data_IF_305753639704
#
_entry.id   IF_305753639704
#
_cell.length_a   1.000
_cell.length_b   1.000
_cell.length_c   1.000
_cell.angle_alpha   90.00
_cell.angle_beta   90.00
_cell.angle_gamma   90.00
#
_symmetry.space_group_name_H-M   'P 1'
#
loop_
_entity.id
_entity.type
_entity.pdbx_description
1 polymer ?
#
# COMPACT_ATOMS: atom_id res chain seq x y z
N UNK A 1 11.18 -12.00 -12.38
CA UNK A 1 10.77 -11.81 -13.37
C UNK A 1 9.83 -10.66 -13.76
N UNK A 2 10.28 -9.75 -14.36
CA UNK A 2 8.86 -8.49 -15.14
C UNK A 2 9.39 -7.81 -16.16
N UNK A 3 8.16 -7.30 -16.62
CA UNK A 3 8.07 -6.54 -18.26
C UNK A 3 8.74 -5.42 -18.22
N UNK A 4 9.39 -4.95 -19.20
CA UNK A 4 9.62 -3.68 -19.43
C UNK A 4 9.10 -2.88 -21.16
N UNK A 5 8.87 -2.32 -20.96
CA UNK A 5 7.03 -1.30 -21.94
C UNK A 5 8.10 -0.58 -22.86
N UNK A 6 7.46 -0.59 -23.90
CA UNK A 6 8.03 1.10 -24.80
C UNK A 6 6.58 1.82 -25.07
N UNK A 7 7.06 3.03 -25.69
CA UNK A 7 6.10 3.55 -25.74
C UNK A 7 4.70 3.59 -26.71
N UNK A 8 5.32 2.56 -27.68
CA UNK A 8 4.62 1.69 -28.31
C UNK A 8 3.46 0.53 -27.80
N UNK A 9 3.65 0.27 -26.71
CA UNK A 9 3.31 -0.79 -25.40
C UNK A 9 3.45 -2.16 -25.79
N UNK A 10 4.57 -2.38 -26.75
CA UNK A 10 5.30 -3.44 -27.07
C UNK A 10 6.30 -3.32 -25.62
N UNK A 11 6.81 -4.65 -25.39
CA UNK A 11 7.66 -4.87 -24.32
C UNK A 11 8.32 -6.29 -24.42
N UNK A 12 9.91 -6.31 -23.58
CA UNK A 12 10.35 -7.32 -23.26
C UNK A 12 10.13 -7.87 -21.65
N UNK A 13 10.41 -9.54 -21.46
CA UNK A 13 10.41 -10.11 -20.61
C UNK A 13 11.65 -10.04 -19.62
N UNK A 14 11.98 -9.66 -18.58
CA UNK A 14 13.45 -9.54 -18.04
C UNK A 14 13.34 -10.75 -16.89
N UNK A 15 14.29 -11.17 -16.98
CA UNK A 15 14.93 -12.41 -15.68
C UNK A 15 15.92 -11.73 -15.33
N UNK A 16 15.74 -10.74 -13.93
CA UNK A 16 17.57 -10.62 -13.14
C UNK A 16 16.93 -10.61 -11.73
N UNK A 17 17.89 -10.36 -11.31
CA UNK A 17 18.21 -10.36 -9.93
C UNK A 17 17.48 -9.25 -9.37
N UNK A 18 16.74 -9.15 -8.23
CA UNK A 18 15.73 -8.09 -7.56
C UNK A 18 16.63 -6.93 -7.33
N UNK A 19 17.89 -6.81 -6.74
CA UNK A 19 18.67 -5.96 -7.09
C UNK A 19 19.43 -5.44 -8.02
N UNK A 20 19.04 -5.65 -8.86
CA UNK A 20 19.72 -5.01 -10.06
C UNK A 20 19.28 -3.69 -10.28
N UNK A 21 20.32 -2.64 -10.40
CA UNK A 21 20.28 -1.42 -10.71
C UNK A 21 19.21 -0.88 -11.87
N UNK A 22 18.59 0.38 -11.82
CA UNK A 22 17.70 0.75 -12.97
C UNK A 22 18.47 0.83 -14.09
N UNK A 23 19.73 0.96 -14.31
CA UNK A 23 21.17 1.10 -15.37
C UNK A 23 20.91 -0.17 -16.14
N UNK A 24 21.47 -1.08 -15.30
CA UNK A 24 21.19 -2.93 -15.94
C UNK A 24 20.04 -3.05 -16.39
N UNK A 25 18.71 -2.65 -15.64
CA UNK A 25 17.37 -3.27 -15.86
C UNK A 25 17.25 -2.07 -17.75
N UNK A 26 17.80 -1.40 -17.67
CA UNK A 26 17.75 -0.48 -19.12
C UNK A 26 18.62 -0.82 -20.20
N UNK A 27 19.67 -1.04 -20.02
CA UNK A 27 20.36 -1.98 -20.74
C UNK A 27 19.96 -3.24 -21.20
N UNK A 28 19.67 -3.67 -20.49
CA UNK A 28 19.19 -5.47 -21.01
C UNK A 28 18.06 -4.88 -21.61
N UNK A 29 16.71 -4.22 -21.28
CA UNK A 29 15.64 -3.69 -22.07
C UNK A 29 16.18 -3.43 -23.27
N UNK A 30 17.09 -2.74 -23.37
CA UNK A 30 17.29 -1.55 -24.99
C UNK A 30 17.65 -2.60 -25.55
N UNK A 31 18.97 -3.62 -25.19
CA UNK A 31 19.20 -4.82 -26.36
C UNK A 31 18.56 -5.45 -26.76
N UNK A 32 17.15 -6.00 -25.35
CA UNK A 32 16.26 -7.05 -26.10
C UNK A 32 15.40 -6.05 -27.06
N UNK A 33 14.59 -5.00 -26.54
CA UNK A 33 14.17 -4.26 -27.69
C UNK A 33 14.42 -3.47 -29.12
N UNK A 34 16.12 -3.78 -29.35
CA UNK A 34 16.64 -3.32 -30.41
C UNK A 34 16.82 -1.76 -30.51
N UNK A 35 16.74 -1.35 -29.22
CA UNK A 35 16.83 0.02 -29.22
C UNK A 35 17.84 1.04 -29.28
N UNK A 36 17.74 1.72 -30.19
CA UNK A 36 19.71 2.31 -30.30
C UNK A 36 20.22 3.80 -30.22
N UNK A 37 19.46 4.24 -29.41
CA UNK A 37 19.38 6.01 -28.69
C UNK A 37 20.26 5.79 -27.95
N UNK A 38 20.66 6.64 -27.67
CA UNK A 38 22.29 7.37 -26.63
C UNK A 38 21.60 7.41 -25.10
N UNK A 39 20.43 8.67 -25.19
CA UNK A 39 19.50 8.73 -24.10
C UNK A 39 18.48 8.31 -23.44
N UNK A 40 18.54 6.78 -23.30
CA UNK A 40 17.68 6.41 -22.46
C UNK A 40 17.66 6.45 -20.67
N UNK A 41 16.31 6.15 -21.02
CA UNK A 41 15.68 6.59 -19.52
C UNK A 41 14.86 5.30 -19.08
N UNK A 42 15.16 4.41 -17.49
CA UNK A 42 13.94 3.67 -16.87
C UNK A 42 12.79 4.46 -16.54
N UNK A 43 11.40 4.32 -16.67
CA UNK A 43 10.24 5.39 -16.28
C UNK A 43 9.15 4.54 -15.30
N UNK A 44 8.67 4.52 -14.29
CA UNK A 44 7.62 4.04 -13.66
C UNK A 44 6.70 5.41 -14.33
N UNK A 45 5.90 4.59 -15.29
CA UNK A 45 4.14 5.17 -15.58
C UNK A 45 3.26 4.53 -14.72
N UNK A 46 2.94 5.97 -13.81
CA UNK A 46 1.94 5.07 -12.62
C UNK A 46 0.54 5.10 -13.71
N UNK A 47 -0.68 4.37 -12.57
CA UNK A 47 -1.98 4.65 -13.49
C UNK A 47 -2.80 5.79 -13.57
N UNK A 48 -2.06 7.00 -13.15
CA UNK A 48 -2.88 8.16 -13.13
C UNK A 48 -2.32 9.36 -14.48
N UNK A 49 -0.91 8.20 -14.86
CA UNK A 49 -0.55 8.92 -16.26
C UNK A 49 1.21 10.23 -15.63
N UNK A 50 1.32 9.90 -14.48
CA UNK A 50 1.94 10.38 -14.44
C UNK A 50 3.36 9.47 -14.34
N UNK A 51 4.87 10.26 -14.46
CA UNK A 51 5.84 9.09 -14.35
C UNK A 51 6.83 9.74 -14.29
N UNK A 52 7.49 8.78 -13.75
CA UNK A 52 8.66 8.92 -12.48
C UNK A 52 9.93 8.46 -12.83
N UNK A 53 10.90 9.18 -13.49
CA UNK A 53 12.56 8.93 -13.82
C UNK A 53 12.95 8.30 -12.57
N UNK A 54 14.10 6.55 -13.01
CA UNK A 54 14.45 5.98 -11.81
C UNK A 54 15.71 6.83 -12.49
N UNK A 55 16.92 7.02 -11.43
CA UNK A 55 17.95 7.37 -11.48
C UNK A 55 19.24 6.10 -11.75
N UNK A 56 19.79 6.16 -12.46
CA UNK A 56 20.85 5.18 -12.95
C UNK A 56 21.42 3.85 -11.84
N UNK A 57 21.55 4.74 -10.51
CA UNK A 57 21.91 3.94 -9.16
C UNK A 57 20.55 3.74 -8.77
N UNK A 58 19.19 3.93 -8.69
CA UNK A 58 18.23 3.07 -8.39
C UNK A 58 18.04 1.94 -8.35
N UNK A 59 18.25 1.15 -7.22
CA UNK A 59 17.52 -0.50 -6.87
C UNK A 59 16.03 -0.70 -6.49
N UNK A 60 15.70 -2.39 -6.34
CA UNK A 60 14.53 -2.94 -6.18
C UNK A 60 13.37 -2.34 -6.58
N UNK A 61 13.91 -2.09 -8.17
CA UNK A 61 12.68 -1.08 -8.76
C UNK A 61 11.20 -2.13 -8.69
N UNK A 62 11.30 -3.28 -9.19
CA UNK A 62 10.01 -4.03 -9.25
C UNK A 62 8.81 -4.10 -8.12
N UNK A 63 9.55 -4.02 -6.79
CA UNK A 63 8.84 -4.11 -6.15
C UNK A 63 8.68 -2.70 -5.16
N UNK A 64 9.48 -1.58 -5.48
CA UNK A 64 8.92 -0.20 -5.39
C UNK A 64 7.51 0.85 -5.69
N UNK A 65 7.14 0.02 -7.48
CA UNK A 65 6.35 0.46 -8.26
C UNK A 65 5.00 0.29 -6.79
N UNK A 66 3.65 1.63 -7.27
CA UNK A 66 2.49 1.87 -7.15
C UNK A 66 1.44 0.23 -7.66
N UNK A 67 0.43 0.41 -7.15
CA UNK A 67 -0.14 -0.76 -7.24
C UNK A 67 -0.36 -1.79 -8.60
N UNK A 68 -0.50 0.03 -9.73
CA UNK A 68 -0.91 -0.58 -11.08
C UNK A 68 0.37 0.06 -11.96
N UNK A 69 1.54 0.41 -11.25
CA UNK A 69 2.57 0.77 -11.64
C UNK A 69 3.37 0.23 -12.64
N UNK A 70 3.53 0.67 -14.17
CA UNK A 70 4.49 -0.43 -14.85
C UNK A 70 5.97 0.40 -15.48
N UNK A 71 6.58 -0.81 -15.61
CA UNK A 71 8.19 0.12 -16.05
C UNK A 71 8.34 0.35 -17.79
N UNK A 72 8.45 1.49 -18.04
CA UNK A 72 8.88 1.56 -19.32
C UNK A 72 10.65 2.18 -19.56
N UNK A 73 11.02 1.89 -20.95
CA UNK A 73 12.06 2.42 -21.45
C UNK A 73 11.71 3.54 -22.47
N UNK A 74 12.18 4.28 -22.55
CA UNK A 74 11.96 5.69 -23.82
C UNK A 74 13.32 6.32 -23.55
N UNK A 75 13.52 6.96 -24.78
CA UNK A 75 14.39 8.06 -24.29
C UNK A 75 13.52 9.16 -24.05
N UNK A 76 15.27 9.75 -23.59
CA UNK A 76 14.52 11.36 -22.72
C UNK A 76 13.88 12.56 -23.40
N UNK A 77 14.06 12.60 -24.71
CA UNK A 77 13.21 13.45 -25.53
C UNK A 77 11.38 13.16 -25.95
N UNK A 78 11.51 11.85 -25.20
CA UNK A 78 9.65 10.98 -25.88
C UNK A 78 9.50 10.74 -24.74
N UNK A 79 10.14 10.96 -23.33
CA UNK A 79 9.14 11.20 -22.45
C UNK A 79 7.75 11.22 -22.04
N UNK A 80 7.42 12.25 -22.85
CA UNK A 80 5.88 12.93 -22.97
C UNK A 80 5.16 12.07 -23.78
N UNK A 81 5.72 11.11 -24.75
CA UNK A 81 4.74 10.00 -25.44
C UNK A 81 4.20 9.25 -24.81
N UNK A 82 4.93 8.58 -23.33
CA UNK A 82 4.38 7.50 -22.91
C UNK A 82 3.30 7.64 -22.20
N UNK A 83 2.29 6.64 -22.26
CA UNK A 83 1.36 6.70 -22.18
C UNK A 83 0.47 5.42 -21.36
N UNK A 84 -0.39 5.14 -20.34
CA UNK A 84 -0.49 4.41 -19.28
C UNK A 84 -1.03 3.02 -20.46
N UNK A 85 -0.94 1.81 -19.78
CA UNK A 85 -1.68 0.79 -20.76
C UNK A 85 -3.05 0.99 -20.04
N UNK A 86 -3.93 -0.11 -20.85
CA UNK A 86 -5.20 -0.14 -20.68
C UNK A 86 -5.29 -1.22 -19.06
N UNK A 87 -4.86 -2.00 -19.27
CA UNK A 87 -4.24 -2.93 -17.60
C UNK A 87 -4.09 -1.97 -16.17
N UNK A 88 -3.70 -0.79 -16.58
CA UNK A 88 -3.37 0.18 -15.36
C UNK A 88 -4.58 0.82 -15.19
N UNK A 89 -5.43 1.18 -16.29
CA UNK A 89 -6.72 1.66 -15.77
C UNK A 89 -7.75 0.86 -15.28
N UNK A 90 -8.40 -0.15 -15.82
CA UNK A 90 -8.40 -1.40 -15.55
C UNK A 90 -9.00 -1.54 -13.79
N UNK A 91 -9.82 -2.03 -13.10
CA UNK A 91 -9.48 -2.90 -11.78
C UNK A 91 -8.12 -4.42 -12.31
N UNK A 92 -7.32 -4.67 -10.91
CA UNK A 92 -6.39 -5.39 -11.07
C UNK A 92 -7.56 -6.98 -11.08
N UNK A 93 -6.81 -7.56 -12.00
CA UNK A 93 -7.57 -9.05 -11.91
C UNK A 93 -8.03 -9.36 -10.61
N UNK A 94 -8.68 -9.72 -9.86
CA UNK A 94 -8.77 -10.29 -8.62
C UNK A 94 -9.82 -11.14 -8.82
N UNK A 95 -9.99 -12.59 -7.74
CA UNK A 95 -11.07 -13.75 -7.93
C UNK A 95 -12.37 -13.05 -7.93
N UNK A 96 -12.59 -13.65 -8.82
CA UNK A 96 -14.34 -13.60 -9.30
C UNK A 96 -15.19 -13.92 -8.10
N UNK A 97 -15.08 -12.89 -7.01
CA UNK A 97 -16.31 -13.16 -5.89
C UNK A 97 -16.68 -11.66 -5.98
N UNK A 98 -18.00 -11.61 -4.96
CA UNK A 98 -18.20 -10.46 -4.01
C UNK A 98 -17.54 -10.33 -2.83
N UNK A 99 -17.16 -9.47 -2.36
CA UNK A 99 -17.01 -9.43 -0.67
C UNK A 99 -18.03 -9.67 0.27
N UNK A 100 -19.08 -9.64 -0.02
CA UNK A 100 -20.30 -10.16 0.12
C UNK A 100 -20.16 -11.42 0.79
N UNK A 101 -19.77 -12.62 0.15
CA UNK A 101 -19.71 -14.03 -0.05
C UNK A 101 -18.94 -14.23 1.30
N UNK A 102 -17.84 -13.49 1.70
CA UNK A 102 -17.25 -14.32 2.71
C UNK A 102 -17.36 -13.57 4.11
N UNK A 103 -17.09 -14.32 5.28
CA UNK A 103 -17.59 -13.76 6.91
C UNK A 103 -16.47 -12.77 6.96
N UNK A 104 -17.50 -11.75 7.48
CA UNK A 104 -16.53 -10.40 7.98
C UNK A 104 -15.16 -10.85 9.22
N UNK A 105 -15.20 -11.58 9.98
CA UNK A 105 -14.35 -12.05 10.81
C UNK A 105 -13.46 -12.79 10.35
N UNK A 106 -14.08 -13.87 9.29
CA UNK A 106 -13.06 -14.81 8.33
C UNK A 106 -12.37 -14.06 7.19
N UNK A 107 -12.76 -12.77 6.67
CA UNK A 107 -12.03 -11.52 6.21
C UNK A 107 -10.44 -11.24 6.96
N UNK A 108 -11.08 -10.54 8.37
CA UNK A 108 -10.13 -10.32 8.93
C UNK A 108 -8.74 -11.10 9.47
N UNK A 109 -9.28 -12.38 9.59
CA UNK A 109 -8.74 -13.19 10.38
C UNK A 109 -7.42 -13.47 9.12
N UNK A 110 -7.85 -14.38 7.98
CA UNK A 110 -6.81 -14.11 6.80
C UNK A 110 -6.14 -13.09 6.36
N UNK A 111 -6.56 -11.72 6.32
CA UNK A 111 -6.05 -10.81 5.77
C UNK A 111 -5.01 -10.17 7.31
N UNK A 112 -5.00 -10.73 8.73
CA UNK A 112 -4.46 -10.57 9.63
C UNK A 112 -3.24 -11.64 9.48
N UNK A 113 -3.71 -12.74 9.11
CA UNK A 113 -2.51 -13.91 8.79
C UNK A 113 -1.42 -13.44 7.73
N UNK A 114 -1.97 -13.09 6.67
CA UNK A 114 -1.56 -12.62 5.78
C UNK A 114 -0.45 -11.24 5.48
N UNK A 115 -1.09 -10.37 6.29
CA UNK A 115 -0.35 -9.08 6.68
C UNK A 115 1.17 -9.35 7.63
N UNK A 116 0.81 -10.32 8.69
CA UNK A 116 1.62 -10.55 9.79
C UNK A 116 3.33 -11.20 8.85
N UNK A 117 2.69 -12.31 7.74
CA UNK A 117 3.52 -12.93 7.24
C UNK A 117 4.46 -12.05 6.26
N UNK A 118 3.60 -10.68 5.58
CA UNK A 118 4.33 -9.62 5.21
C UNK A 118 5.17 -9.07 6.26
N UNK A 119 4.10 -8.87 7.35
CA UNK A 119 5.26 -7.65 8.07
C UNK A 119 6.66 -8.79 8.80
N UNK A 120 6.38 -10.18 8.71
CA UNK A 120 7.59 -10.76 9.64
C UNK A 120 8.66 -10.90 8.62
N UNK A 121 8.54 -10.88 7.74
CA UNK A 121 9.29 -11.16 6.47
C UNK A 121 10.69 -9.93 6.27
N UNK A 122 9.40 -8.46 6.68
CA UNK A 122 11.02 -7.80 6.79
C UNK A 122 11.64 -7.48 7.80
N UNK A 123 13.24 -7.53 7.63
CA UNK A 123 14.24 -7.09 8.31
C UNK A 123 14.15 -5.69 8.44
N UNK A 124 14.66 -5.92 9.85
CA UNK A 124 14.66 -4.41 10.74
C UNK A 124 15.98 -3.49 10.13
N UNK A 125 16.96 -3.85 9.61
CA UNK A 125 17.69 -3.24 8.23
C UNK A 125 17.18 -2.46 7.53
N UNK A 126 16.00 -3.30 6.59
CA UNK A 126 15.22 -2.48 5.27
C UNK A 126 14.84 -1.19 6.13
N UNK A 127 14.22 -1.35 7.19
CA UNK A 127 13.72 0.36 7.68
C UNK A 127 15.23 1.41 7.86
N UNK A 128 16.17 0.65 8.17
CA UNK A 128 17.52 2.07 7.95
C UNK A 128 18.00 1.99 6.67
N UNK A 129 17.93 1.08 5.41
CA UNK A 129 17.89 1.03 4.51
C UNK A 129 17.10 1.78 3.57
N UNK A 130 15.95 2.08 4.18
CA UNK A 130 14.81 2.66 2.94
C UNK A 130 15.34 4.58 3.71
N UNK A 131 15.18 4.15 5.28
CA UNK A 131 15.09 5.76 5.96
C UNK A 131 16.62 6.86 5.23
N UNK A 132 17.89 5.79 4.80
CA UNK A 132 19.28 7.00 4.50
C UNK A 132 19.25 6.74 3.17
N UNK A 133 18.36 5.97 2.45
CA UNK A 133 18.49 5.54 0.74
C UNK A 133 19.21 4.35 0.34
N UNK A 134 18.87 3.14 -0.20
CA UNK A 134 18.91 1.88 0.05
C UNK A 134 20.21 1.85 -0.99
N UNK A 135 20.79 2.64 -2.19
CA UNK A 135 21.83 3.30 -3.16
C UNK A 135 23.17 3.21 -2.15
N UNK A 136 23.08 4.25 -0.98
CA UNK A 136 24.41 3.91 -0.16
C UNK A 136 24.69 2.73 0.73
N UNK A 137 23.73 1.55 0.58
CA UNK A 137 24.22 0.24 1.29
C UNK A 137 24.32 -0.66 -0.31
N UNK A 138 23.92 -0.01 -1.01
CA UNK A 138 23.83 -1.54 -1.92
C UNK A 138 22.52 -2.91 -1.56
N UNK A 139 22.23 -2.13 -0.72
CA UNK A 139 21.08 -3.05 -0.34
C UNK A 139 19.42 -3.20 -0.57
N UNK A 140 19.11 -3.94 -0.88
CA UNK A 140 17.43 -3.95 -1.57
C UNK A 140 16.28 -4.06 -0.15
N UNK A 141 15.11 -3.56 -0.13
CA UNK A 141 14.42 -3.78 0.93
C UNK A 141 12.59 -4.06 0.09
N UNK A 142 12.78 -5.11 -0.40
CA UNK A 142 12.04 -5.28 -1.37
C UNK A 142 10.52 -6.23 -0.30
N UNK A 143 11.12 -6.42 1.00
CA UNK A 143 10.02 -6.88 1.96
C UNK A 143 8.80 -5.59 2.72
N UNK A 144 9.58 -4.59 2.86
CA UNK A 144 8.94 -3.61 3.79
C UNK A 144 8.62 -3.07 2.16
N UNK A 145 8.87 -3.06 1.20
CA UNK A 145 8.39 -2.19 0.29
C UNK A 145 6.78 -2.92 -0.50
N UNK A 146 6.81 -4.65 -0.40
CA UNK A 146 5.98 -5.07 -0.80
C UNK A 146 4.51 -4.59 0.76
N UNK A 147 4.85 -4.98 2.11
CA UNK A 147 4.12 -4.78 3.18
C UNK A 147 3.39 -3.31 2.66
N UNK A 148 4.69 -2.17 2.51
CA UNK A 148 3.77 -0.64 2.12
C UNK A 148 2.93 -0.74 1.18
N UNK A 149 3.20 -0.93 -0.18
CA UNK A 149 2.45 -1.36 -0.73
C UNK A 149 1.05 -1.84 -0.75
N UNK A 150 1.13 -3.37 -0.30
CA UNK A 150 -0.38 -3.97 1.12
C UNK A 150 -1.03 -2.55 1.56
N UNK A 151 -0.90 -1.90 2.34
CA UNK A 151 -0.99 -1.00 2.80
C UNK A 151 -2.04 -0.07 1.80
N UNK A 152 -1.89 0.26 0.62
CA UNK A 152 -2.30 0.72 -0.01
C UNK A 152 -3.07 0.41 -1.25
N UNK A 153 -2.52 -1.33 -1.32
CA UNK A 153 -3.61 -1.86 -1.52
C UNK A 153 -5.01 -2.53 -1.01
N UNK A 154 -4.93 -2.47 0.39
CA UNK A 154 -6.45 -2.57 1.74
C UNK A 154 -6.99 -1.06 1.07
N UNK A 155 -6.29 0.02 0.68
CA UNK A 155 -6.74 1.51 0.95
C UNK A 155 -7.32 1.90 -0.27
N UNK A 156 -6.98 1.14 -1.37
CA UNK A 156 -7.82 1.37 -2.95
C UNK A 156 -8.56 -0.13 -2.75
N UNK A 157 -8.56 -1.46 -2.64
CA UNK A 157 -9.77 -1.65 -2.19
C UNK A 157 -10.99 -1.69 -1.91
N UNK A 158 -11.14 -0.96 -0.79
CA UNK A 158 -12.34 -0.20 0.34
C UNK A 158 -12.48 0.89 -0.79
N UNK A 159 -12.20 1.28 -1.77
CA UNK A 159 -12.37 2.53 -2.64
C UNK A 159 -12.97 1.67 -3.95
N UNK A 160 -12.70 0.89 -3.88
CA UNK A 160 -12.90 0.27 -5.50
C UNK A 160 -14.42 -0.34 -5.25
N UNK A 161 -14.53 -1.28 -4.55
CA UNK A 161 -15.43 -2.63 -4.44
C UNK A 161 -16.89 -1.25 -4.21
N UNK A 162 -16.20 -0.35 -3.11
CA UNK A 162 -17.76 0.86 -3.36
C UNK A 162 -17.94 1.19 -4.00
N UNK A 163 -16.94 1.95 -4.79
CA UNK A 163 -17.13 2.54 -6.18
C UNK A 163 -18.30 1.68 -7.71
N UNK A 164 -17.53 0.02 -7.43
CA UNK A 164 -18.13 -0.77 -8.39
C UNK A 164 -19.40 -1.21 -7.94
N UNK A 165 -19.91 -0.62 -6.75
CA UNK A 165 -21.42 -1.42 -6.53
C UNK A 165 -22.55 -0.10 -6.55
N UNK A 166 -22.88 -0.44 -8.06
CA UNK A 166 -24.50 0.35 -8.63
C UNK A 166 -25.06 0.71 -7.63
N UNK A 167 -25.49 -0.68 -7.18
CA UNK A 167 -26.77 -0.84 -6.19
C UNK A 167 -26.40 -0.02 -5.08
N UNK A 168 -27.63 1.11 -4.62
CA UNK A 168 -27.22 1.35 -3.59
C UNK A 168 -28.04 0.84 -2.19
N UNK A 169 -28.17 -0.19 -1.89
CA UNK A 169 -28.76 -1.45 -1.30
C UNK A 169 -27.46 -2.01 -0.91
N UNK A 170 -26.97 -2.38 -1.66
CA UNK A 170 -25.43 -3.57 -1.87
C UNK A 170 -24.41 -2.18 -1.37
N UNK A 171 -24.29 -1.38 -1.88
CA UNK A 171 -23.22 -0.45 -1.56
C UNK A 171 -22.98 -0.18 -0.41
N UNK A 172 -24.25 0.41 0.78
CA UNK A 172 -24.71 0.62 1.98
C UNK A 172 -24.36 -0.81 2.47
N UNK A 173 -24.38 -1.91 2.67
CA UNK A 173 -24.05 -3.07 2.99
C UNK A 173 -22.89 -3.83 2.87
N UNK A 174 -22.28 -3.02 1.63
CA UNK A 174 -20.59 -3.17 1.76
C UNK A 174 -19.93 -2.25 2.45
N UNK A 175 -20.37 -1.15 2.45
CA UNK A 175 -19.70 0.20 3.51
C UNK A 175 -20.00 0.06 4.70
N UNK A 176 -20.90 -0.99 5.18
CA UNK A 176 -21.12 -1.38 6.64
C UNK A 176 -20.51 -2.88 6.68
N UNK A 177 -19.77 -3.86 6.10
CA UNK A 177 -19.16 -4.64 6.25
C UNK A 177 -17.61 -4.50 6.53
N UNK A 178 -17.16 -3.33 5.37
CA UNK A 178 -15.67 -2.62 6.26
C UNK A 178 -16.05 -2.04 7.33
N UNK A 179 -17.04 -1.13 7.60
CA UNK A 179 -16.65 -0.99 9.36
C UNK A 179 -16.78 -1.95 10.12
N UNK A 180 -17.21 -2.98 9.73
CA UNK A 180 -17.24 -4.70 10.41
C UNK A 180 -15.76 -5.04 10.56
N UNK A 181 -15.40 -5.17 9.41
CA UNK A 181 -13.69 -5.70 8.68
C UNK A 181 -12.65 -4.91 9.86
N UNK A 182 -13.20 -3.80 9.54
CA UNK A 182 -11.61 -2.63 10.50
C UNK A 182 -12.01 -3.02 12.08
N UNK A 183 -12.91 -3.25 12.74
CA UNK A 183 -12.99 -3.17 13.72
C UNK A 183 -12.81 -4.59 14.66
N UNK A 184 -13.42 -5.84 13.34
CA UNK A 184 -11.95 -6.99 13.60
C UNK A 184 -10.75 -6.84 13.59
N UNK A 185 -10.15 -6.12 12.51
CA UNK A 185 -8.54 -5.85 12.22
C UNK A 185 -8.22 -5.24 13.65
N UNK A 186 -8.81 -4.25 14.30
CA UNK A 186 -8.73 -3.98 15.45
C UNK A 186 -8.33 -4.67 16.26
N UNK A 187 -9.41 -5.41 17.05
CA UNK A 187 -9.84 -6.62 17.41
C UNK A 187 -8.91 -7.79 17.45
N UNK A 188 -7.68 -8.04 16.21
CA UNK A 188 -6.81 -9.14 16.02
C UNK A 188 -5.58 -8.22 16.40
N UNK A 189 -5.45 -6.90 16.72
CA UNK A 189 -4.40 -6.21 16.69
C UNK A 189 -3.22 -5.89 15.46
N UNK A 190 -4.14 -5.75 14.24
CA UNK A 190 -3.77 -5.56 12.87
C UNK A 190 -4.23 -4.05 12.68
N UNK A 191 -3.47 -3.23 13.29
CA UNK A 191 -3.65 -2.01 12.83
C UNK A 191 -3.03 -1.14 11.63
N UNK A 192 -2.38 -1.68 10.98
CA UNK A 192 -2.28 -1.59 9.59
C UNK A 192 -3.46 -1.43 8.55
N UNK A 193 -3.81 -2.82 8.94
CA UNK A 193 -5.13 -2.88 8.00
C UNK A 193 -6.51 -1.81 8.19
N UNK A 194 -6.33 -2.04 9.64
CA UNK A 194 -7.80 -1.25 10.37
C UNK A 194 -7.34 0.43 9.81
N UNK A 195 -6.18 0.91 10.17
CA UNK A 195 -5.81 2.34 9.54
C UNK A 195 -6.00 2.29 7.83
N UNK A 196 -5.68 1.71 6.97
CA UNK A 196 -5.65 1.15 5.60
C UNK A 196 -6.97 1.29 5.11
N UNK A 197 -7.95 0.40 6.17
CA UNK A 197 -9.50 0.70 5.70
C UNK A 197 -10.19 1.14 5.97
N UNK A 198 -9.62 2.33 6.94
CA UNK A 198 -10.55 3.24 7.31
C UNK A 198 -10.08 4.56 6.60
N UNK A 199 -8.80 4.46 6.52
CA UNK A 199 -8.60 5.53 5.11
C UNK A 199 -9.01 5.48 4.09
N UNK A 200 -9.63 4.15 3.59
CA UNK A 200 -10.21 3.91 2.40
C UNK A 200 -11.53 4.46 2.21
N UNK A 201 -12.10 3.93 3.39
CA UNK A 201 -13.55 4.89 3.75
C UNK A 201 -13.84 6.09 3.86
N UNK A 202 -12.94 6.94 4.37
CA UNK A 202 -12.52 8.24 4.63
C UNK A 202 -12.01 9.39 2.99
N UNK A 203 -11.66 8.60 2.17
CA UNK A 203 -11.39 8.55 0.74
C UNK A 203 -12.59 9.36 0.11
N UNK A 204 -12.02 10.65 -0.57
CA UNK A 204 -13.07 11.82 -1.01
C UNK A 204 -14.13 11.31 -2.02
N UNK A 205 -13.93 9.85 -2.73
CA UNK A 205 -14.08 8.97 -3.70
C UNK A 205 -16.05 8.36 -3.02
N UNK A 206 -15.25 8.06 -1.60
CA UNK A 206 -16.10 7.72 -0.71
C UNK A 206 -17.17 8.04 0.17
N UNK A 207 -16.75 9.15 1.08
CA UNK A 207 -17.11 9.95 2.05
C UNK A 207 -18.10 11.49 1.71
N UNK A 208 -18.16 11.22 0.13
CA UNK A 208 -19.16 11.85 -0.41
C UNK A 208 -20.48 11.47 -0.90
N UNK A 209 -20.33 10.04 -1.27
CA UNK A 209 -21.75 9.32 -1.06
C UNK A 209 -22.88 9.82 -0.07
N UNK A 210 -22.94 10.64 0.08
CA UNK A 210 -24.04 10.88 0.93
C UNK A 210 -25.51 10.00 1.30
N UNK A 211 -25.94 9.65 0.31
CA UNK A 211 -27.23 8.71 0.19
C UNK A 211 -27.03 7.63 0.74
N UNK A 212 -25.56 6.97 0.36
CA UNK A 212 -25.14 5.92 1.17
C UNK A 212 -24.87 5.82 2.49
N UNK A 213 -24.13 7.28 2.93
CA UNK A 213 -24.06 7.43 4.57
C UNK A 213 -25.23 7.75 5.63
N UNK A 214 -25.97 8.10 4.30
CA UNK A 214 -27.62 8.59 4.90
C UNK A 214 -27.98 7.22 5.28
N UNK A 215 -28.15 6.22 4.01
CA UNK A 215 -29.02 5.00 4.17
C UNK A 215 -28.13 3.70 5.53
N UNK A 216 -26.78 4.33 6.27
CA UNK A 216 -25.99 3.74 6.85
C UNK A 216 -26.67 3.03 8.50
N UNK A 217 -26.84 2.32 9.05
CA UNK A 217 -27.84 2.32 10.57
C UNK A 217 -26.47 3.53 11.18
N UNK A 218 -26.90 4.30 12.23
CA UNK A 218 -26.41 5.32 13.11
C UNK A 218 -25.86 4.63 13.76
N UNK A 219 -25.49 3.48 14.63
CA UNK A 219 -24.47 2.44 15.23
C UNK A 219 -23.53 2.27 14.40
N UNK A 220 -23.83 2.24 13.05
CA UNK A 220 -22.03 2.31 12.07
C UNK A 220 -21.23 3.44 12.04
N UNK A 221 -22.70 4.23 12.02
CA UNK A 221 -21.48 5.74 11.55
C UNK A 221 -20.79 5.93 13.11
N UNK A 222 -21.80 6.34 14.55
CA UNK A 222 -21.14 6.44 15.35
C UNK A 222 -19.76 5.26 15.34
N UNK A 223 -19.59 4.06 15.17
CA UNK A 223 -18.77 3.32 15.20
C UNK A 223 -17.53 3.44 14.17
N UNK A 224 -18.12 4.28 13.22
CA UNK A 224 -17.09 4.73 12.37
C UNK A 224 -16.12 6.31 12.39
N UNK A 225 -16.93 7.52 13.21
CA UNK A 225 -16.95 7.90 14.06
C UNK A 225 -15.38 8.01 14.90
N UNK A 226 -15.88 7.27 15.70
CA UNK A 226 -14.56 6.39 16.59
C UNK A 226 -13.43 5.94 15.72
N UNK A 227 -13.26 5.78 14.73
CA UNK A 227 -11.89 4.93 14.58
C UNK A 227 -11.76 6.18 13.16
N UNK A 228 -12.17 7.17 13.08
CA UNK A 228 -11.52 8.40 12.56
C UNK A 228 -11.30 8.85 13.85
N UNK A 229 -11.54 9.12 14.84
CA UNK A 229 -10.60 9.97 15.78
C UNK A 229 -9.65 8.73 16.54
N UNK A 230 -9.27 7.88 16.12
CA UNK A 230 -8.32 6.75 16.54
C UNK A 230 -6.90 6.90 15.57
N UNK A 231 -7.48 7.48 14.23
CA UNK A 231 -6.30 7.59 13.10
C UNK A 231 -5.81 9.15 13.29
N UNK A 232 -6.80 9.93 14.23
CA UNK A 232 -6.22 11.58 13.73
C UNK A 232 -5.06 12.07 13.96
N UNK A 233 -4.89 12.65 13.02
CA UNK A 233 -3.18 13.14 12.57
C UNK A 233 -2.27 14.53 14.23
N UNK A 234 -3.74 15.20 14.62
CA UNK A 234 -3.23 15.76 15.78
C UNK A 234 -2.48 15.73 16.85
N UNK A 235 -1.27 16.62 16.74
CA UNK A 235 -0.62 16.44 18.03
C UNK A 235 0.30 15.45 18.26
N UNK A 236 0.68 15.19 16.36
CA UNK A 236 1.43 13.47 16.25
C UNK A 236 0.82 12.79 16.49
N UNK A 237 -0.65 12.58 15.79
CA UNK A 237 -1.40 10.75 15.75
C UNK A 237 -1.54 10.65 17.41
N UNK A 238 -1.89 11.54 18.55
CA UNK A 238 -1.98 11.19 20.00
C UNK A 238 -2.25 9.79 20.11
N UNK A 239 -3.97 9.73 19.59
CA UNK A 239 -4.84 8.78 19.84
C UNK A 239 -4.52 7.82 19.27
N UNK A 240 -3.95 7.57 18.04
CA UNK A 240 -3.41 6.34 17.72
C UNK A 240 -2.32 6.38 18.63
N UNK A 241 -1.05 6.97 18.99
CA UNK A 241 0.27 6.71 19.98
C UNK A 241 -0.41 5.95 21.12
N UNK A 242 -1.43 6.43 21.91
CA UNK A 242 -1.78 6.32 23.20
C UNK A 242 -2.71 4.87 23.20
N UNK A 243 -3.21 4.63 22.27
CA UNK A 243 -3.64 3.38 22.42
C UNK A 243 -2.70 1.97 21.53
N UNK A 244 -1.76 2.64 21.06
CA UNK A 244 -1.01 1.01 20.71
C UNK A 244 -0.02 0.74 21.71
N UNK A 245 0.49 1.91 22.76
CA UNK A 245 1.15 2.15 23.92
C UNK A 245 0.80 1.15 24.89
N UNK A 246 -0.48 0.78 25.11
CA UNK A 246 -1.43 -0.08 26.05
C UNK A 246 -1.26 -1.38 25.29
N UNK A 247 -1.25 -1.84 23.94
CA UNK A 247 -1.20 -2.84 23.40
C UNK A 247 0.18 -3.43 23.59
N UNK A 248 -0.34 -5.02 23.89
CA UNK A 248 0.92 -6.48 24.23
C UNK A 248 0.97 -7.20 22.54
N UNK A 249 2.45 -7.34 22.61
CA UNK A 249 2.67 -8.25 21.36
C UNK A 249 1.82 -9.76 21.22
N UNK A 250 1.38 -9.94 20.02
CA UNK A 250 1.51 -9.70 18.78
C UNK A 250 0.91 -8.39 18.35
N UNK A 251 1.44 -7.79 17.37
CA UNK A 251 0.40 -6.31 16.93
C UNK A 251 1.03 -6.37 15.59
N UNK A 252 0.44 -5.59 14.22
CA UNK A 252 0.99 -5.23 13.13
C UNK A 252 0.78 -3.74 13.18
N UNK A 253 1.44 -3.00 13.35
CA UNK A 253 1.28 -1.46 13.61
C UNK A 253 1.34 -0.77 12.26
N UNK A 254 0.58 0.50 12.74
CA UNK A 254 0.79 1.69 11.17
C UNK A 254 1.63 1.80 10.29
N UNK A 255 2.21 0.96 9.98
CA UNK A 255 3.65 1.10 9.42
C UNK A 255 3.95 2.36 8.85
N UNK A 256 2.96 3.14 7.91
CA UNK A 256 3.63 4.49 7.20
C UNK A 256 4.17 5.56 8.21
N UNK A 257 2.88 5.29 9.58
CA UNK A 257 3.24 6.45 10.64
C UNK A 257 5.00 5.90 11.07
N UNK A 258 5.32 4.72 11.13
CA UNK A 258 6.63 4.40 12.19
C UNK A 258 7.80 4.90 11.46
N UNK A 259 7.47 4.98 9.93
CA UNK A 259 8.27 5.37 8.45
C UNK A 259 8.37 6.70 8.74
N UNK A 260 7.12 7.29 8.26
CA UNK A 260 7.47 9.05 8.76
C UNK A 260 7.99 9.15 9.91
N UNK A 261 8.05 8.35 10.93
CA UNK A 261 8.49 9.42 12.45
C UNK A 261 10.26 8.96 12.00
N UNK A 262 10.61 7.83 11.38
CA UNK A 262 11.99 7.63 10.88
C UNK A 262 12.70 8.73 10.01
N UNK A 263 11.91 9.23 9.20
CA UNK A 263 11.93 9.76 7.74
C UNK A 263 12.70 11.14 8.71
N UNK A 264 11.40 11.44 9.27
CA UNK A 264 11.28 12.87 10.06
C UNK A 264 12.50 13.37 10.81
N UNK A 265 12.96 12.23 11.66
CA UNK A 265 14.18 11.38 12.60
C UNK A 265 15.62 12.01 11.58
N UNK A 266 15.54 11.50 10.95
CA UNK A 266 16.73 11.44 9.76
C UNK A 266 16.96 12.81 9.35
N UNK A 267 16.33 13.48 8.44
CA UNK A 267 16.17 15.01 7.84
C UNK A 267 16.36 15.71 8.83
N UNK A 268 15.57 15.77 10.47
CA UNK A 268 15.84 16.46 11.70
C UNK A 268 16.89 16.58 12.03
N UNK A 269 17.73 15.34 11.62
CA UNK A 269 19.35 15.55 12.43
C UNK A 269 20.24 14.98 11.71
N UNK A 270 21.58 16.17 12.22
CA UNK A 270 22.55 15.25 11.51
C UNK A 270 23.30 14.14 11.84
N UNK A 271 23.74 13.32 10.61
CA UNK A 271 24.25 11.63 10.90
C UNK A 271 26.05 12.31 12.04
N UNK A 272 26.45 13.25 11.24
CA UNK A 272 27.89 13.70 11.84
C UNK A 272 27.86 14.93 12.52
N UNK A 273 28.39 15.39 13.25
CA UNK A 273 28.57 16.81 14.61
C UNK A 273 29.97 16.89 14.60
N UNK A 274 30.57 17.79 13.68
CA UNK A 274 32.25 17.98 13.70
C UNK A 274 33.08 16.88 13.64
N UNK A 275 32.55 15.87 12.92
CA UNK A 275 33.63 14.52 12.25
C UNK A 275 33.22 13.45 12.84
N UNK A 276 32.41 13.37 14.00
CA UNK A 276 31.88 12.45 15.23
C UNK A 276 30.83 11.81 14.62
N UNK A 277 30.46 10.83 14.53
CA UNK A 277 29.06 10.42 14.45
C UNK A 277 28.43 11.04 15.63
N UNK A 278 26.87 11.76 15.31
CA UNK A 278 25.73 12.12 16.09
C UNK A 278 24.85 10.38 16.59
N UNK A 279 25.73 10.31 17.88
CA UNK A 279 25.00 8.81 18.16
C UNK A 279 23.35 8.84 19.24
N UNK A 280 23.01 10.28 19.27
CA UNK A 280 21.40 10.50 19.68
C UNK A 280 20.86 10.43 18.14
N UNK A 281 21.13 10.93 17.17
CA UNK A 281 20.34 10.43 16.13
C UNK A 281 20.07 8.35 16.05
N UNK A 282 21.17 7.70 16.26
CA UNK A 282 21.35 6.86 16.19
C UNK A 282 20.28 5.76 17.15
N UNK A 283 20.45 6.29 18.26
CA UNK A 283 19.57 6.32 19.35
C UNK A 283 17.79 6.28 19.56
N UNK A 284 17.27 7.42 18.49
CA UNK A 284 16.08 7.91 17.77
C UNK A 284 15.76 6.81 17.07
N UNK A 285 16.49 6.30 15.89
CA UNK A 285 15.98 5.44 15.14
C UNK A 285 16.32 4.42 15.65
N UNK A 286 17.10 3.71 16.42
CA UNK A 286 16.87 2.33 17.13
C UNK A 286 15.82 2.18 17.77
N UNK A 287 15.34 3.36 18.27
CA UNK A 287 14.04 3.17 19.26
C UNK A 287 12.58 2.61 18.28
N UNK A 288 12.32 2.86 17.17
CA UNK A 288 11.83 2.94 16.06
C UNK A 288 11.87 1.07 15.99
N UNK A 289 13.41 1.07 15.60
CA UNK A 289 13.26 -0.50 14.83
C UNK A 289 13.12 -1.62 16.41
N UNK A 290 13.39 -1.27 17.82
CA UNK A 290 12.85 -2.09 19.24
C UNK A 290 11.54 -1.34 19.15
N UNK A 291 10.65 -0.69 18.69
CA UNK A 291 9.51 -0.74 18.21
C UNK A 291 8.50 -1.62 17.63
N UNK A 292 9.23 -2.12 16.53
CA UNK A 292 8.51 -2.86 15.26
C UNK A 292 9.34 -4.24 16.37
N UNK A 293 10.66 -4.79 16.61
CA UNK A 293 11.15 -6.14 17.62
C UNK A 293 9.67 -6.54 18.11
N UNK A 294 8.95 -5.16 19.41
CA UNK A 294 8.19 -5.12 20.42
C UNK A 294 7.45 -6.04 19.68
N UNK A 295 6.50 -5.57 18.43
CA UNK A 295 5.33 -5.61 17.67
C UNK A 295 5.36 -7.27 17.35
N UNK A 296 6.08 -7.74 17.39
CA UNK A 296 6.47 -8.71 16.85
C UNK A 296 7.51 -9.78 17.79
N UNK A 297 7.43 -9.67 19.19
CA UNK A 297 8.29 -10.43 20.25
C UNK A 297 7.72 -11.86 20.49
N UNK A 298 6.08 -12.20 20.13
CA UNK A 298 5.04 -13.29 20.13
C UNK A 298 5.04 -13.51 18.95
N UNK A 299 4.06 -14.81 18.91
CA UNK A 299 3.83 -15.64 17.36
C UNK A 299 2.69 -15.13 17.46
N UNK A 300 2.00 -14.89 16.02
CA UNK A 300 0.39 -14.35 16.10
C UNK A 300 -0.62 -15.66 17.02
N UNK A 301 -1.06 -15.93 17.28
CA UNK A 301 -1.90 -16.67 17.70
C UNK A 301 -3.74 -16.37 17.70
N UNK A 302 -4.18 -16.52 16.27
CA UNK A 302 -6.11 -16.16 16.30
C UNK A 302 -6.33 -17.55 16.19
N UNK A 303 -7.75 -17.62 17.04
CA UNK A 303 -8.90 -18.31 16.62
C UNK A 303 -8.96 -18.48 15.65
N UNK A 304 -9.18 -19.99 14.82
CA UNK A 304 -9.70 -19.97 13.91
C UNK A 304 -11.45 -19.59 13.03
N UNK A 305 -11.27 -19.43 11.44
CA UNK A 305 -12.77 -19.71 11.43
C UNK A 305 -13.09 -21.07 11.65
N UNK A 306 -14.40 -21.28 10.92
CA UNK A 306 -14.69 -22.06 9.91
C UNK A 306 -14.10 -22.79 8.75
N UNK A 307 -13.02 -24.08 8.33
CA UNK A 307 -12.57 -24.25 7.29
C UNK A 307 -13.36 -24.32 6.12
N UNK A 308 -14.69 -24.27 6.37
CA UNK A 308 -15.27 -24.61 4.71
C UNK A 308 -14.93 -23.62 3.52
N UNK A 309 -15.19 -22.66 3.77
CA UNK A 309 -14.00 -21.54 2.64
C UNK A 309 -12.81 -21.13 2.87
N UNK A 310 -11.61 -21.77 3.52
CA UNK A 310 -10.47 -21.21 4.00
C UNK A 310 -9.45 -21.09 2.40
N UNK A 311 -9.48 -21.98 1.53
CA UNK A 311 -8.87 -21.62 0.50
C UNK A 311 -9.54 -20.69 -0.53
N UNK A 312 -10.72 -20.45 -0.50
CA UNK A 312 -11.22 -19.43 -1.08
C UNK A 312 -11.24 -17.66 -0.68
N UNK A 313 -11.29 -17.61 0.83
CA UNK A 313 -10.66 -16.51 1.11
C UNK A 313 -9.28 -15.92 0.89
N UNK A 314 -8.42 -16.63 1.43
CA UNK A 314 -6.71 -17.06 1.11
C UNK A 314 -6.76 -16.40 0.10
N UNK A 315 -7.26 -16.91 -1.18
CA UNK A 315 -7.09 -16.97 -2.68
C UNK A 315 -7.54 -15.42 -2.69
N UNK A 316 -8.97 -14.76 -2.66
CA UNK A 316 -9.33 -13.76 -2.29
C UNK A 316 -8.43 -12.36 -1.66
N UNK A 317 -7.40 -12.60 -0.44
CA UNK A 317 -7.15 -11.62 0.03
C UNK A 317 -6.17 -11.89 -0.21
N UNK A 318 -5.13 -12.30 -1.02
CA UNK A 318 -3.87 -12.56 -2.00
C UNK A 318 -3.87 -11.55 -3.40
N UNK A 319 -5.42 -11.29 -3.51
CA UNK A 319 -5.03 -11.04 -5.33
C UNK A 319 -6.42 -10.47 -5.10
N UNK A 320 -6.50 -8.88 -4.19
CA UNK A 320 -7.15 -7.79 -3.80
C UNK A 320 -7.60 -7.22 -5.50
N UNK A 321 -8.53 -7.00 -5.96
CA UNK A 321 -9.06 -6.28 -6.77
C UNK A 321 -9.19 -4.50 -6.43
N UNK A 322 -8.40 -4.15 -7.20
CA UNK A 322 -8.00 -2.45 -6.95
C UNK A 322 -7.73 -1.48 -8.49
N UNK A 323 -8.42 -0.25 -8.11
CA UNK A 323 -8.10 1.03 -8.90
C UNK A 323 -7.25 1.89 -7.83
N UNK A 324 -5.99 2.06 -8.35
CA UNK A 324 -5.39 3.14 -7.46
C UNK A 324 -5.97 4.39 -8.34
N UNK A 325 -5.90 4.62 -9.15
CA UNK A 325 -6.22 5.99 -10.27
C UNK A 325 -7.36 6.89 -9.79
N UNK A 326 -6.98 7.93 -8.39
CA UNK A 326 -8.19 8.58 -7.84
C UNK A 326 -8.95 9.34 -8.50
N UNK A 327 -8.84 9.73 -10.10
CA UNK A 327 -9.54 10.12 -10.78
C UNK A 327 -10.85 9.64 -11.60
N UNK A 328 -10.38 8.25 -11.33
CA UNK A 328 -10.96 7.01 -12.48
C UNK A 328 -12.29 6.89 -10.97
N UNK A 329 -11.69 6.93 -9.92
CA UNK A 329 -12.74 6.55 -8.86
C UNK A 329 -13.55 7.55 -8.59
N UNK A 330 -12.81 9.25 -7.97
CA UNK A 330 -14.00 9.82 -8.77
C UNK A 330 -14.51 9.76 -9.56
N UNK A 331 -14.55 9.41 -10.73
CA UNK A 331 -15.71 9.98 -11.46
C UNK A 331 -16.71 8.71 -11.69
N UNK A 332 -16.30 7.85 -10.85
CA UNK A 332 -17.01 6.34 -10.41
C UNK A 332 -18.33 6.99 -9.47
N UNK A 333 -17.40 7.40 -8.82
CA UNK A 333 -18.65 7.99 -7.12
C UNK A 333 -19.60 8.79 -7.53
N UNK A 334 -19.03 9.88 -8.63
CA UNK A 334 -19.74 10.88 -9.08
C UNK A 334 -20.99 9.89 -10.06
N UNK A 335 -20.70 9.53 -10.74
CA UNK A 335 -22.07 8.40 -11.48
C UNK A 335 -22.65 7.47 -10.66
N UNK A 336 -22.34 7.56 -9.57
CA UNK A 336 -23.18 6.56 -8.57
C UNK A 336 -24.27 7.58 -8.03
N UNK A 337 -23.98 8.71 -7.55
CA UNK A 337 -24.10 10.10 -7.04
C UNK A 337 -23.97 11.07 -7.73
N UNK A 338 -24.36 11.87 -8.35
CA UNK A 338 -24.40 12.65 -9.09
C UNK A 338 -24.92 14.11 -7.71
N UNK A 339 -23.69 15.69 -7.59
CA UNK A 339 -24.04 16.18 -7.44
C UNK A 339 -25.24 17.01 -7.27
N UNK A 340 -26.15 17.52 -6.55
CA UNK A 340 -27.67 18.15 -7.04
C UNK A 340 -27.25 19.72 -7.34
N UNK A 341 -27.68 20.15 -8.32
CA UNK A 341 -27.37 20.93 -9.14
C UNK A 341 -27.85 22.29 -7.77
#
# INVERSE_FOLDING_TARGET
>A
IFRVYCADHTYCTLRLPIDSTAETIKLVAADKLKIREDELLLVEVKSNGERMVFRDDDISIPTALTINGRIFVSPKEHLDALTCLNEQEEATQGIEGDIEMFGTKELAYYMTLFDWELFWCVHEYELLYHTFGRHHFGQITANLDVFLRRFNEIQFWVVTEICMMSSLSKRVAVLRKFIKLAAYCREFQNLNAFCAIVMGLSNVAVSRLSNTWDKLPSKFRKLFTEFESMIDPSRNHRAYRVSVGKLQPPVVPFMPLLLKDMTFTHEGNKTSLDGLVNFEKMHMLAQTMRTIRFCRSRHLVLDPPSPKSEGEVKSYISCLRVIDNQRILTSMSQKLEPRRS
#
